data_IF_022375153520
#
_entry.id   IF_022375153520
#
_cell.length_a   1.000
_cell.length_b   1.000
_cell.length_c   1.000
_cell.angle_alpha   90.00
_cell.angle_beta   90.00
_cell.angle_gamma   90.00
#
_symmetry.space_group_name_H-M   'P 1'
#
loop_
_entity.id
_entity.type
_entity.pdbx_description
1 polymer ?
#
# COMPACT_ATOMS: atom_id res chain seq x y z
N UNK A 1 26.58 -22.85 -18.82
CA UNK A 1 25.50 -23.00 -17.66
C UNK A 1 24.12 -22.38 -18.75
N UNK A 2 23.41 -23.04 -18.93
CA UNK A 2 21.98 -22.98 -19.76
C UNK A 2 20.92 -22.22 -19.06
N UNK A 3 20.42 -21.57 -19.46
CA UNK A 3 19.00 -21.01 -18.51
C UNK A 3 18.31 -21.97 -18.30
N UNK A 4 18.15 -22.90 -18.54
CA UNK A 4 17.34 -23.77 -17.87
C UNK A 4 17.66 -24.77 -16.61
N UNK A 5 19.23 -24.87 -16.61
CA UNK A 5 20.19 -25.29 -15.29
C UNK A 5 20.40 -23.91 -14.48
N UNK A 6 20.11 -22.83 -14.37
CA UNK A 6 19.92 -21.58 -13.92
C UNK A 6 18.72 -21.46 -13.02
N UNK A 7 17.61 -21.67 -14.04
CA UNK A 7 16.24 -22.06 -13.47
C UNK A 7 15.62 -22.96 -12.21
N UNK A 8 16.69 -24.11 -12.84
CA UNK A 8 16.51 -25.21 -11.77
C UNK A 8 16.62 -25.03 -10.06
N UNK A 9 18.07 -23.74 -10.15
CA UNK A 9 18.31 -23.92 -8.65
C UNK A 9 17.09 -22.40 -7.72
N UNK A 10 16.46 -21.31 -8.61
CA UNK A 10 15.38 -20.88 -7.90
C UNK A 10 14.42 -21.70 -7.07
N UNK A 11 13.87 -21.35 -5.64
CA UNK A 11 12.73 -21.62 -5.43
C UNK A 11 11.33 -21.08 -6.21
N UNK A 12 10.58 -21.98 -5.89
CA UNK A 12 9.23 -21.73 -6.79
C UNK A 12 8.86 -20.31 -6.61
N UNK A 13 8.84 -19.82 -5.23
CA UNK A 13 8.82 -18.47 -5.37
C UNK A 13 9.63 -17.42 -5.88
N UNK A 14 10.99 -17.83 -6.23
CA UNK A 14 11.69 -17.13 -6.69
C UNK A 14 11.52 -16.91 -8.39
N UNK A 15 10.86 -18.32 -9.07
CA UNK A 15 10.65 -18.57 -10.13
C UNK A 15 9.31 -17.61 -10.57
N UNK A 16 8.35 -17.58 -9.70
CA UNK A 16 7.55 -16.36 -9.80
C UNK A 16 7.09 -14.90 -9.43
N UNK A 17 7.82 -14.64 -8.79
CA UNK A 17 8.89 -13.48 -8.85
C UNK A 17 9.27 -12.83 -10.38
N UNK A 18 10.43 -14.02 -10.37
CA UNK A 18 10.99 -13.45 -12.11
C UNK A 18 9.91 -13.51 -13.35
N UNK A 19 8.69 -14.27 -13.18
CA UNK A 19 7.65 -14.06 -14.11
C UNK A 19 6.86 -12.93 -14.14
N UNK A 20 6.49 -12.55 -12.80
CA UNK A 20 5.70 -11.21 -12.68
C UNK A 20 6.21 -10.01 -12.97
N UNK A 21 8.22 -10.37 -13.01
CA UNK A 21 8.95 -9.01 -12.98
C UNK A 21 8.98 -8.62 -14.54
N UNK A 22 8.66 -9.40 -14.88
CA UNK A 22 9.32 -9.93 -16.14
C UNK A 22 7.97 -9.38 -17.03
N UNK A 23 6.64 -9.80 -16.80
CA UNK A 23 5.36 -9.14 -17.34
C UNK A 23 5.48 -7.86 -16.78
N UNK A 24 5.58 -7.02 -15.92
CA UNK A 24 5.51 -5.86 -15.42
C UNK A 24 6.66 -4.63 -16.35
N UNK A 25 7.69 -5.41 -16.35
CA UNK A 25 8.34 -5.10 -16.99
C UNK A 25 8.35 -4.62 -18.80
N UNK A 26 8.09 -5.85 -19.03
CA UNK A 26 6.98 -5.84 -20.05
C UNK A 26 5.75 -4.77 -20.78
N UNK A 27 4.90 -4.95 -19.80
CA UNK A 27 3.95 -4.24 -20.18
C UNK A 27 3.91 -2.92 -19.44
N UNK A 28 4.18 -2.35 -18.38
CA UNK A 28 4.56 -1.01 -17.37
C UNK A 28 5.75 -0.50 -17.48
N UNK A 29 6.44 -0.81 -18.57
CA UNK A 29 7.76 -0.42 -18.47
C UNK A 29 7.84 0.97 -18.58
N UNK A 30 7.15 2.05 -19.61
CA UNK A 30 7.20 2.83 -19.99
C UNK A 30 7.12 4.33 -18.07
N UNK A 31 5.76 3.29 -17.57
CA UNK A 31 5.44 3.72 -15.88
C UNK A 31 6.59 3.92 -15.19
N UNK A 32 7.44 2.54 -15.08
CA UNK A 32 8.41 2.58 -14.17
C UNK A 32 9.77 3.28 -14.89
N UNK A 33 9.90 3.72 -15.95
CA UNK A 33 10.95 4.47 -16.36
C UNK A 33 10.74 5.39 -16.44
N UNK A 34 9.14 6.75 -16.06
CA UNK A 34 8.95 8.06 -15.89
C UNK A 34 9.47 8.22 -14.23
N UNK A 35 8.90 7.10 -13.83
CA UNK A 35 9.22 7.35 -12.13
C UNK A 35 10.74 6.77 -11.46
N UNK A 36 12.08 6.84 -12.42
CA UNK A 36 12.87 6.45 -12.51
C UNK A 36 13.88 7.83 -12.51
N UNK A 37 13.11 8.15 -13.21
CA UNK A 37 14.04 9.72 -13.55
C UNK A 37 13.70 11.13 -12.95
N UNK A 38 11.59 10.90 -12.29
CA UNK A 38 11.19 11.93 -11.46
C UNK A 38 11.99 12.01 -10.31
N UNK A 39 12.22 13.57 -10.20
CA UNK A 39 12.92 13.93 -9.12
C UNK A 39 12.03 13.51 -7.61
N UNK A 40 12.46 12.79 -6.90
CA UNK A 40 11.91 13.19 -5.31
C UNK A 40 11.76 13.86 -5.21
N UNK A 41 10.02 14.55 -4.55
CA UNK A 41 9.79 15.81 -3.55
C UNK A 41 10.34 15.98 -2.20
N UNK A 42 10.72 17.05 -2.03
CA UNK A 42 11.73 17.17 -0.82
C UNK A 42 10.19 17.83 0.41
N UNK A 43 10.39 16.49 0.90
CA UNK A 43 9.26 16.64 1.60
C UNK A 43 9.41 16.28 2.79
N UNK A 44 9.20 17.47 3.58
CA UNK A 44 9.30 17.44 4.72
C UNK A 44 8.66 16.87 6.25
N UNK A 45 9.07 16.48 7.15
CA UNK A 45 8.48 16.08 8.01
C UNK A 45 7.26 16.96 8.41
N UNK A 46 6.06 16.15 8.33
CA UNK A 46 5.14 16.86 8.86
C UNK A 46 4.90 17.26 10.36
N UNK A 47 4.65 17.95 10.95
CA UNK A 47 4.37 18.25 12.37
C UNK A 47 2.99 17.37 12.85
N UNK A 48 1.93 17.72 12.26
CA UNK A 48 0.80 16.64 12.05
C UNK A 48 0.22 16.26 10.90
N UNK A 49 -0.06 15.25 10.97
CA UNK A 49 -0.28 14.02 9.73
C UNK A 49 -1.72 13.72 10.09
N UNK A 50 -2.35 13.31 8.76
CA UNK A 50 -3.33 12.50 8.79
C UNK A 50 -3.06 10.83 8.77
N UNK A 51 -3.96 10.16 9.76
CA UNK A 51 -3.64 8.86 9.90
C UNK A 51 -5.32 8.34 9.67
N UNK A 52 -4.79 7.16 8.89
CA UNK A 52 -6.04 6.79 7.46
C UNK A 52 -6.03 5.19 8.33
N UNK A 53 -7.16 4.84 9.25
CA UNK A 53 -8.00 3.29 8.88
C UNK A 53 -8.72 2.90 8.01
N UNK A 54 -9.04 1.81 7.69
CA UNK A 54 -9.91 1.03 6.76
C UNK A 54 -10.48 0.04 7.16
N UNK A 55 -11.47 -0.06 7.33
CA UNK A 55 -12.59 -1.10 7.75
C UNK A 55 -13.91 -0.88 6.71
N UNK A 56 -13.73 -1.35 5.67
CA UNK A 56 -14.87 -1.47 4.05
C UNK A 56 -16.27 -1.51 5.14
N UNK A 57 -16.42 -2.35 5.63
CA UNK A 57 -18.09 -2.72 6.27
C UNK A 57 -18.30 -1.60 7.41
N UNK A 58 -17.12 -1.01 7.76
CA UNK A 58 -17.62 0.27 8.64
C UNK A 58 -17.42 -0.06 10.12
N UNK A 59 -17.43 0.94 10.86
CA UNK A 59 -17.16 0.63 12.59
C UNK A 59 -18.02 -0.25 12.90
N UNK A 60 -19.13 -0.32 13.19
CA UNK A 60 -20.21 -1.60 13.64
C UNK A 60 -20.01 -2.96 13.27
N UNK A 61 -19.39 -2.90 12.18
CA UNK A 61 -19.09 -4.44 11.96
C UNK A 61 -17.29 -4.64 11.66
N UNK A 62 -16.42 -4.23 12.70
CA UNK A 62 -15.42 -4.33 12.98
C UNK A 62 -15.63 -5.49 13.89
N UNK A 63 -14.89 -7.22 13.71
CA UNK A 63 -14.52 -7.42 14.71
C UNK A 63 -13.88 -7.00 15.92
N UNK A 64 -13.88 -8.17 17.10
CA UNK A 64 -12.87 -7.14 18.24
C UNK A 64 -11.72 -7.20 18.10
N UNK A 65 -10.96 -7.73 17.84
CA UNK A 65 -9.38 -7.45 17.58
C UNK A 65 -9.54 -6.88 16.30
N UNK A 66 -9.88 -6.07 15.22
CA UNK A 66 -10.23 -5.04 14.77
C UNK A 66 -10.38 -3.53 15.64
N UNK A 67 -11.09 -3.68 16.61
CA UNK A 67 -12.31 -2.55 17.25
C UNK A 67 -10.85 -2.18 17.96
N UNK A 68 -10.53 -3.19 18.82
CA UNK A 68 -9.34 -3.01 19.83
C UNK A 68 -8.21 -2.51 19.26
N UNK A 69 -7.63 -3.02 18.17
CA UNK A 69 -6.56 -2.25 17.15
C UNK A 69 -7.06 -0.52 17.48
N UNK A 70 -8.43 -0.51 16.47
CA UNK A 70 -8.34 0.60 16.29
C UNK A 70 -8.71 1.86 16.99
N UNK A 71 -9.33 1.40 18.33
CA UNK A 71 -9.54 2.14 19.56
C UNK A 71 -7.95 2.34 20.14
N UNK A 72 -7.10 1.88 20.06
CA UNK A 72 -5.39 2.09 20.64
C UNK A 72 -4.86 2.64 19.71
N UNK A 73 -5.40 3.02 17.76
CA UNK A 73 -4.71 3.89 17.52
C UNK A 73 -5.48 5.39 17.85
N UNK A 74 -6.75 5.22 18.05
CA UNK A 74 -7.94 6.49 18.31
C UNK A 74 -6.68 7.23 19.69
N UNK A 75 -6.63 6.49 20.68
CA UNK A 75 -5.62 6.39 21.77
C UNK A 75 -4.58 7.09 22.00
N UNK A 76 -4.00 6.73 21.09
CA UNK A 76 -2.40 7.15 21.24
C UNK A 76 -2.26 7.54 19.67
N UNK A 77 -3.32 8.40 18.79
CA UNK A 77 -3.00 9.13 17.78
C UNK A 77 -2.05 10.42 17.76
N UNK A 78 -1.37 10.83 19.24
CA UNK A 78 -0.62 12.27 20.33
C UNK A 78 -1.29 13.10 19.15
N UNK A 79 -2.72 13.48 18.82
CA UNK A 79 -3.04 15.02 18.78
C UNK A 79 -3.45 14.77 16.90
N UNK A 80 -2.79 13.62 16.24
CA UNK A 80 -2.98 13.48 14.85
C UNK A 80 -4.30 13.29 14.30
N UNK A 81 -5.41 13.39 13.79
CA UNK A 81 -6.93 12.73 13.06
C UNK A 81 -6.73 11.84 12.81
N UNK A 82 -7.24 10.93 13.64
CA UNK A 82 -7.70 9.87 12.69
C UNK A 82 -9.07 9.90 12.24
N UNK A 83 -8.74 8.85 10.81
CA UNK A 83 -10.23 8.94 10.02
C UNK A 83 -10.17 7.43 9.43
N UNK A 84 -11.35 6.75 9.20
CA UNK A 84 -11.81 5.53 9.48
C UNK A 84 -12.88 5.50 8.15
N UNK A 85 -11.45 4.82 7.04
CA UNK A 85 -12.12 5.03 5.81
C UNK A 85 -13.24 3.65 5.90
N UNK A 86 -14.69 4.08 4.94
CA UNK A 86 -15.13 2.95 4.72
C UNK A 86 -15.95 2.99 3.79
N UNK A 87 -16.85 2.08 3.05
CA UNK A 87 -17.74 2.21 1.74
C UNK A 87 -18.52 3.19 1.57
N UNK A 88 -19.00 4.11 2.62
CA UNK A 88 -19.47 5.07 2.49
C UNK A 88 -19.06 6.56 2.48
N UNK A 89 -17.68 6.58 3.21
CA UNK A 89 -16.79 7.45 2.90
C UNK A 89 -15.59 7.70 1.97
N UNK A 90 -15.67 6.79 1.55
CA UNK A 90 -14.18 6.64 0.58
C UNK A 90 -13.84 7.65 -0.57
N UNK A 91 -14.76 8.27 -0.94
CA UNK A 91 -14.79 9.04 -1.88
C UNK A 91 -14.65 10.42 -1.69
N UNK A 92 -14.72 10.60 -0.46
CA UNK A 92 -14.34 12.29 0.01
C UNK A 92 -12.98 12.37 -0.06
N UNK A 93 -11.95 11.16 0.13
CA UNK A 93 -10.84 11.26 0.54
C UNK A 93 -9.89 10.99 -0.70
N UNK A 94 -10.59 10.12 -1.80
CA UNK A 94 -9.82 9.26 -3.01
C UNK A 94 -10.35 9.90 -4.32
N UNK A 95 -9.80 9.96 -5.33
CA UNK A 95 -9.90 10.28 -6.36
C UNK A 95 -9.72 8.86 -7.69
N UNK A 96 -10.79 7.64 -7.06
CA UNK A 96 -10.58 6.36 -8.01
C UNK A 96 -11.12 6.89 -8.96
N UNK A 97 -10.73 5.73 -9.93
CA UNK A 97 -11.40 6.25 -11.55
C UNK A 97 -12.47 4.84 -11.30
N UNK A 98 -13.36 5.05 -12.10
CA UNK A 98 -14.85 4.11 -11.86
C UNK A 98 -14.21 2.82 -12.60
N UNK A 99 -13.42 2.54 -13.09
CA UNK A 99 -12.83 1.06 -13.07
C UNK A 99 -12.69 0.54 -12.18
N UNK A 100 -11.79 0.60 -11.47
CA UNK A 100 -11.66 0.06 -9.87
C UNK A 100 -12.70 -0.63 -9.21
N UNK A 101 -13.54 0.53 -8.96
CA UNK A 101 -15.21 0.60 -8.34
C UNK A 101 -15.98 -0.30 -9.12
N UNK A 102 -15.64 -0.31 -10.22
CA UNK A 102 -16.22 -1.44 -11.07
C UNK A 102 -16.02 -2.84 -10.84
N UNK A 103 -14.77 -2.65 -10.74
CA UNK A 103 -14.09 -4.16 -10.92
C UNK A 103 -14.49 -4.70 -9.07
N UNK A 104 -14.51 -4.04 -8.45
CA UNK A 104 -14.23 -4.22 -7.03
C UNK A 104 -15.68 -4.92 -6.67
N UNK A 105 -17.07 -4.43 -7.33
CA UNK A 105 -18.38 -4.55 -7.24
C UNK A 105 -18.80 -6.08 -7.88
N UNK A 106 -17.55 -5.92 -9.08
CA UNK A 106 -17.92 -7.26 -9.73
C UNK A 106 -17.01 -8.24 -8.91
N UNK A 107 -16.21 -8.44 -7.69
CA UNK A 107 -15.58 -9.30 -7.30
C UNK A 107 -14.43 -9.24 -8.04
N UNK A 108 -13.67 -8.94 -8.83
CA UNK A 108 -12.68 -9.08 -9.58
C UNK A 108 -11.24 -8.27 -8.23
N UNK A 109 -11.47 -7.03 -7.73
CA UNK A 109 -11.00 -6.46 -7.08
C UNK A 109 -10.97 -7.04 -5.64
N UNK A 110 -10.61 -7.50 -5.05
CA UNK A 110 -10.84 -8.37 -3.74
C UNK A 110 -10.84 -7.02 -2.70
N UNK A 111 -11.26 -6.99 -1.44
CA UNK A 111 -11.34 -5.72 -0.54
C UNK A 111 -10.04 -5.89 0.33
N UNK A 112 -9.14 -7.04 0.35
CA UNK A 112 -7.80 -6.59 0.29
C UNK A 112 -7.11 -6.34 -0.71
N UNK A 113 -7.27 -6.31 -1.71
CA UNK A 113 -6.65 -5.68 -2.71
C UNK A 113 -7.09 -4.17 -3.30
N UNK A 114 -8.33 -4.26 -2.59
CA UNK A 114 -8.66 -2.44 -2.80
C UNK A 114 -8.11 -1.47 -1.61
N UNK A 115 -7.98 -2.50 -0.78
CA UNK A 115 -7.01 -1.70 0.62
C UNK A 115 -5.69 -1.36 -0.15
N UNK A 116 -5.27 -1.97 -0.02
CA UNK A 116 -3.60 -1.60 -1.12
C UNK A 116 -4.38 -0.46 -1.98
N UNK A 117 -5.17 -0.30 -3.06
CA UNK A 117 -4.96 0.73 -3.90
C UNK A 117 -5.51 1.95 -3.55
N UNK A 118 -6.40 1.82 -1.85
CA UNK A 118 -7.03 2.59 -1.46
C UNK A 118 -5.75 3.30 -0.42
N UNK A 119 -4.85 2.91 -0.10
CA UNK A 119 -3.59 3.22 0.96
C UNK A 119 -2.89 4.26 0.18
N UNK A 120 -2.37 3.42 -0.75
CA UNK A 120 -1.56 4.30 -2.24
C UNK A 120 -2.27 5.16 -2.48
N UNK A 121 -3.27 5.43 -2.90
CA UNK A 121 -4.31 6.88 -3.35
C UNK A 121 -4.40 7.66 -2.02
N UNK A 122 -4.44 7.41 -0.49
CA UNK A 122 -4.73 7.84 0.52
C UNK A 122 -3.05 8.94 0.73
N UNK A 123 -2.18 8.31 0.60
CA UNK A 123 -0.77 8.43 0.77
C UNK A 123 -0.79 9.73 0.12
N UNK A 124 -0.62 9.02 -1.47
CA UNK A 124 -0.21 10.21 -2.74
C UNK A 124 -0.92 11.44 -2.41
N UNK A 125 -2.68 11.70 -2.50
CA UNK A 125 -3.06 12.32 -1.84
C UNK A 125 -3.06 13.75 -1.14
N UNK A 126 -2.69 13.30 0.48
CA UNK A 126 -2.57 13.67 1.74
C UNK A 126 -1.32 13.46 2.24
N UNK A 127 -0.39 12.39 1.79
CA UNK A 127 0.31 11.84 3.07
C UNK A 127 -0.17 11.03 4.69
N UNK A 128 0.52 11.21 5.22
CA UNK A 128 0.39 10.78 6.86
C UNK A 128 0.63 8.94 6.92
N UNK A 129 -0.22 8.85 7.95
CA UNK A 129 -0.11 7.25 8.34
C UNK A 129 -1.38 6.34 7.90
N UNK A 130 -0.80 5.17 7.17
CA UNK A 130 -1.52 3.83 7.10
C UNK A 130 -1.05 3.03 7.73
N UNK A 131 -1.25 2.36 9.29
CA UNK A 131 -1.43 1.03 9.31
C UNK A 131 -2.59 0.33 9.00
N UNK A 132 -2.47 -1.12 8.95
CA UNK A 132 -3.23 -1.92 8.55
C UNK A 132 -4.76 -2.51 9.58
N UNK A 133 -5.19 -2.69 9.77
CA UNK A 133 -6.21 -2.72 10.67
C UNK A 133 -6.34 -3.43 11.79
N UNK A 134 -5.34 -4.45 12.31
CA UNK A 134 -4.94 -5.34 13.26
C UNK A 134 -3.70 -4.47 13.61
N UNK A 135 -3.01 -3.93 13.24
CA UNK A 135 -1.70 -3.23 13.97
C UNK A 135 -2.16 -2.19 15.31
N UNK A 136 -1.73 -3.25 16.51
CA UNK A 136 -1.87 -2.46 17.86
C UNK A 136 -0.69 -1.57 18.02
N UNK A 137 -1.48 -0.21 18.32
CA UNK A 137 -0.44 0.68 18.47
C UNK A 137 -0.26 0.13 20.17
N UNK A 138 1.02 0.10 20.74
CA UNK A 138 1.35 0.25 22.32
C UNK A 138 1.71 0.98 22.51
N UNK A 139 2.34 2.77 22.11
CA UNK A 139 2.87 3.64 22.64
C UNK A 139 2.06 4.79 21.35
N UNK A 140 2.26 6.30 21.89
CA UNK A 140 1.60 7.81 21.35
C UNK A 140 2.78 7.26 19.67
N UNK A 141 1.91 7.80 18.96
CA UNK A 141 2.76 8.29 17.75
C UNK A 141 3.75 8.76 17.61
N UNK A 142 4.78 8.93 16.97
CA UNK A 142 5.75 9.55 16.99
C UNK A 142 5.50 10.94 15.76
N UNK A 143 6.62 11.97 15.67
CA UNK A 143 6.60 12.60 14.54
C UNK A 143 7.62 11.86 13.95
N UNK A 144 7.33 11.70 12.68
CA UNK A 144 8.31 11.24 11.72
C UNK A 144 9.42 12.41 10.94
N UNK A 145 10.33 11.86 11.23
CA UNK A 145 11.58 13.05 10.55
C UNK A 145 12.00 12.48 9.33
N UNK A 146 11.58 11.66 8.47
CA UNK A 146 11.79 11.44 7.15
C UNK A 146 10.66 11.01 6.24
N UNK A 147 11.14 10.97 5.31
CA UNK A 147 9.76 11.36 4.43
C UNK A 147 8.60 10.75 4.09
N UNK A 148 9.69 8.54 4.01
CA UNK A 148 9.02 7.76 4.31
C UNK A 148 8.91 6.43 5.56
N UNK A 149 8.42 5.97 6.05
CA UNK A 149 8.47 5.06 7.13
C UNK A 149 7.78 3.80 6.82
N UNK A 150 8.78 2.87 7.31
CA UNK A 150 7.89 1.26 7.18
C UNK A 150 8.30 0.51 8.23
N UNK A 151 7.79 -0.32 8.82
CA UNK A 151 8.56 -1.86 9.09
C UNK A 151 9.43 -2.45 8.58
N UNK A 152 10.62 -2.54 8.93
CA UNK A 152 11.60 -3.23 8.79
C UNK A 152 12.30 -4.81 9.54
N UNK A 153 11.94 -5.70 8.84
CA UNK A 153 12.67 -6.88 9.62
C UNK A 153 14.31 -6.86 9.57
N UNK A 154 15.12 -7.70 10.25
CA UNK A 154 16.19 -7.83 10.00
C UNK A 154 16.36 -8.81 9.29
N UNK A 155 15.92 -10.01 9.59
CA UNK A 155 15.55 -11.50 8.55
C UNK A 155 15.51 -10.59 6.90
N UNK A 156 15.80 -11.45 6.33
CA UNK A 156 15.67 -11.46 4.81
C UNK A 156 13.88 -12.33 4.96
N UNK A 157 13.18 -11.92 4.09
CA UNK A 157 12.10 -12.21 3.67
C UNK A 157 11.78 -13.28 2.68
N UNK A 158 11.28 -14.18 2.38
CA UNK A 158 11.58 -15.21 0.85
C UNK A 158 10.04 -13.73 -0.21
N UNK A 159 9.63 -12.58 0.06
CA UNK A 159 8.92 -11.94 -0.65
C UNK A 159 10.06 -10.72 -1.19
N UNK A 160 9.67 -9.63 -1.97
CA UNK A 160 10.46 -8.78 -2.75
C UNK A 160 10.76 -7.96 -2.08
N UNK A 161 10.61 -7.90 -1.03
CA UNK A 161 10.96 -6.90 0.21
C UNK A 161 12.06 -7.21 1.10
N UNK A 162 12.29 -8.28 0.78
CA UNK A 162 13.19 -8.77 1.61
C UNK A 162 13.97 -8.04 3.07
N UNK A 163 12.74 -7.89 3.98
CA UNK A 163 12.86 -7.21 5.51
C UNK A 163 12.83 -5.69 4.95
N UNK A 164 13.00 -5.16 4.02
CA UNK A 164 13.29 -3.55 3.64
C UNK A 164 12.09 -2.82 4.11
N UNK A 165 10.84 -3.44 3.76
CA UNK A 165 9.53 -2.70 4.01
C UNK A 165 8.88 -3.79 4.06
N UNK A 166 7.52 -3.37 4.90
CA UNK A 166 5.83 -4.09 5.06
C UNK A 166 5.28 -3.31 4.40
N UNK A 167 4.26 -4.51 4.02
CA UNK A 167 2.61 -3.57 3.25
C UNK A 167 2.13 -2.79 4.31
N UNK A 168 1.59 -3.37 5.56
CA UNK A 168 1.25 -3.34 6.75
C UNK A 168 1.12 -1.94 7.47
N UNK A 169 2.29 -1.11 7.31
CA UNK A 169 2.11 0.12 7.84
C UNK A 169 3.38 0.93 7.11
N UNK A 170 2.52 2.36 6.46
CA UNK A 170 3.42 2.88 6.17
C UNK A 170 2.90 4.47 6.57
N UNK A 171 4.12 5.26 7.04
CA UNK A 171 3.83 6.87 6.83
C UNK A 171 4.41 7.38 5.32
N UNK A 172 4.06 8.39 4.85
CA UNK A 172 4.54 8.95 3.96
C UNK A 172 4.30 10.98 4.11
N UNK A 173 4.72 11.41 3.90
CA UNK A 173 4.54 12.54 3.27
C UNK A 173 3.55 13.12 2.36
N UNK A 174 2.83 13.94 2.02
CA UNK A 174 2.28 14.58 0.83
C UNK A 174 2.84 14.75 -0.13
N UNK A 175 2.46 13.77 -1.32
CA UNK A 175 3.02 13.82 -3.05
C UNK A 175 4.82 13.17 -2.75
N UNK A 176 4.71 12.33 -1.81
CA UNK A 176 5.47 10.78 -2.01
C UNK A 176 5.93 10.14 -2.77
N UNK A 177 7.11 10.26 -3.93
CA UNK A 177 7.56 9.59 -5.49
C UNK A 177 6.68 7.93 -5.00
N UNK A 178 6.42 7.11 -4.41
CA UNK A 178 6.40 5.79 -4.03
C UNK A 178 4.97 5.88 -4.05
N UNK A 179 4.56 6.51 -3.52
CA UNK A 179 3.13 6.46 -3.19
C UNK A 179 2.59 7.10 -4.78
N UNK A 180 2.66 7.79 -5.35
CA UNK A 180 2.32 8.27 -6.70
C UNK A 180 2.48 7.07 -8.17
N UNK A 181 3.59 6.25 -7.75
CA UNK A 181 4.08 5.72 -8.27
C UNK A 181 3.19 4.51 -8.38
N UNK A 182 2.99 3.91 -6.82
CA UNK A 182 1.79 2.67 -6.74
C UNK A 182 0.36 2.79 -6.85
N UNK A 183 0.08 4.45 -6.80
CA UNK A 183 -1.33 4.73 -7.30
C UNK A 183 -1.03 4.44 -9.04
N UNK A 184 -0.31 5.41 -9.66
CA UNK A 184 -0.34 5.67 -11.23
C UNK A 184 -0.36 3.67 -11.48
N UNK A 185 0.22 3.09 -11.26
CA UNK A 185 0.32 1.16 -11.28
C UNK A 185 -0.35 0.68 -11.71
N UNK A 186 -1.13 0.53 -10.11
CA UNK A 186 -2.67 0.42 -9.83
C UNK A 186 -3.83 1.09 -10.95
N UNK A 187 -3.71 1.83 -10.76
CA UNK A 187 -4.90 2.65 -12.44
C UNK A 187 -4.67 1.91 -13.12
N UNK A 188 -3.05 1.77 -14.29
CA UNK A 188 -3.21 1.70 -14.83
C UNK A 188 -2.88 -0.37 -15.64
N UNK A 189 -2.87 -0.94 -14.28
CA UNK A 189 -2.83 -1.94 -14.15
C UNK A 189 -4.51 -2.52 -14.12
N UNK A 190 -5.01 -2.04 -13.00
CA UNK A 190 -6.80 -2.55 -13.41
C UNK A 190 -7.13 -1.68 -14.48
N UNK A 191 -6.86 -1.19 -15.02
CA UNK A 191 -7.23 -0.36 -16.92
C UNK A 191 -7.36 -1.32 -17.65
N UNK A 192 -6.05 -2.31 -17.66
CA UNK A 192 -5.66 -3.14 -18.52
C UNK A 192 -6.21 -5.34 -18.01
N UNK A 193 -5.88 -4.74 -16.80
CA UNK A 193 -6.29 -6.42 -16.22
C UNK A 193 -7.24 -6.56 -15.33
N UNK A 194 -7.54 -7.84 -15.61
CA UNK A 194 -9.30 -8.28 -14.91
C UNK A 194 -8.90 -9.02 -13.56
N UNK A 195 -7.68 -9.58 -13.17
CA UNK A 195 -7.20 -10.33 -12.51
C UNK A 195 -5.94 -10.30 -11.85
N UNK A 196 -5.57 -10.54 -10.58
CA UNK A 196 -4.73 -10.03 -9.78
C UNK A 196 -3.30 -10.93 -10.56
N UNK A 197 -2.39 -10.66 -10.70
CA UNK A 197 -0.74 -11.04 -11.14
C UNK A 197 -0.49 -11.92 -10.15
N UNK A 198 -0.25 -10.92 -8.64
CA UNK A 198 0.18 -11.80 -7.51
C UNK A 198 -0.07 -10.86 -6.56
N UNK A 199 -0.85 -11.63 -5.42
CA UNK A 199 -1.07 -11.45 -4.08
C UNK A 199 -0.47 -9.95 -3.39
N UNK A 200 0.81 -10.53 -3.65
CA UNK A 200 1.98 -9.30 -3.23
C UNK A 200 2.40 -8.19 -4.51
N UNK A 201 1.42 -7.50 -5.14
CA UNK A 201 1.51 -6.51 -5.88
C UNK A 201 2.43 -5.28 -5.39
N UNK A 202 2.43 -5.34 -4.30
CA UNK A 202 2.96 -4.01 -3.35
C UNK A 202 4.19 -4.31 -2.73
#
# INVERSE_FOLDING_TARGET
MSLSDFLAKLSPAQRRHRSVKKYLLKNYGEIIADFKHKPAARATADADYPVWACWWQGEAQMPELVRACFRALQDRAAGHKVTLITQANFSEFTDLPAHILEKTARGRITLTHLSDILRMNLLKNHGGLWPDATILLTKPLPVFGQPLFSIKRRAASQNVAQGRWSAYLWYMTKGNLLAEFLDTLFREYWRRENDLIAYFLI
#
